data_IF_422853323053
#
_entry.id   IF_422853323053
#
_cell.length_a   1.000
_cell.length_b   1.000
_cell.length_c   1.000
_cell.angle_alpha   90.00
_cell.angle_beta   90.00
_cell.angle_gamma   90.00
#
_symmetry.space_group_name_H-M   'P 1'
#
loop_
_entity.id
_entity.type
_entity.pdbx_description
1 polymer ?
#
# COMPACT_ATOMS: atom_id res chain seq x y z
N UNK A 1 57.77 29.47 -4.54
CA UNK A 1 57.50 28.20 -4.44
C UNK A 1 56.38 27.72 -3.68
N UNK A 2 55.26 27.72 -4.11
CA UNK A 2 53.66 27.47 -3.52
C UNK A 2 54.14 25.78 -3.04
N UNK A 3 53.89 25.85 -1.88
CA UNK A 3 53.91 24.50 -0.89
C UNK A 3 52.58 24.28 -1.42
N UNK A 4 52.44 23.21 -2.48
CA UNK A 4 51.27 22.58 -3.05
C UNK A 4 51.12 21.05 -1.60
N UNK A 5 49.77 21.42 -0.73
CA UNK A 5 49.13 20.86 0.09
C UNK A 5 49.00 19.35 -0.23
N UNK A 6 49.44 18.26 0.51
CA UNK A 6 49.76 17.28 -0.03
C UNK A 6 48.47 16.62 -0.60
N UNK A 7 48.78 15.73 -1.73
CA UNK A 7 47.42 14.80 -2.34
C UNK A 7 46.52 14.42 -1.14
N UNK A 8 46.48 14.01 -0.01
CA UNK A 8 45.51 13.03 1.10
C UNK A 8 44.70 14.53 1.30
N UNK A 9 45.55 15.66 1.75
CA UNK A 9 44.77 16.76 2.13
C UNK A 9 43.68 17.51 1.14
N UNK A 10 43.83 17.58 -0.01
CA UNK A 10 43.64 17.88 -0.94
C UNK A 10 41.86 16.76 -0.99
N UNK A 11 42.22 15.38 -0.83
CA UNK A 11 41.26 14.27 -0.94
C UNK A 11 40.27 14.69 0.17
N UNK A 12 41.29 14.42 1.43
CA UNK A 12 40.19 14.91 2.29
C UNK A 12 39.29 16.04 2.39
N UNK A 13 39.05 17.19 2.03
CA UNK A 13 38.77 18.23 2.12
C UNK A 13 37.45 18.40 1.08
N UNK A 14 37.53 17.27 -0.25
CA UNK A 14 36.55 17.14 -1.09
C UNK A 14 35.54 16.42 -0.13
N UNK A 15 36.02 15.26 0.53
CA UNK A 15 35.52 14.06 1.05
C UNK A 15 34.34 14.71 2.51
N UNK A 16 35.16 15.72 2.91
CA UNK A 16 34.68 16.51 3.94
C UNK A 16 33.24 17.89 3.13
N UNK A 17 33.98 17.95 2.50
CA UNK A 17 32.94 19.26 1.98
C UNK A 17 31.57 18.58 0.93
N UNK A 18 32.09 17.53 0.12
CA UNK A 18 31.26 16.42 -0.08
C UNK A 18 30.03 15.55 1.09
N UNK A 19 30.56 15.37 1.84
CA UNK A 19 30.19 14.59 3.19
C UNK A 19 29.04 15.94 3.86
N UNK A 20 29.57 17.19 3.75
CA UNK A 20 28.71 18.34 4.54
C UNK A 20 27.72 18.54 3.22
N UNK A 21 27.55 18.46 2.57
CA UNK A 21 26.57 18.83 1.24
C UNK A 21 25.19 17.72 1.18
N UNK A 22 26.08 16.37 0.98
CA UNK A 22 25.04 15.11 0.99
C UNK A 22 24.36 15.44 2.91
N UNK A 23 25.61 15.41 3.87
CA UNK A 23 24.75 15.55 5.27
C UNK A 23 23.46 16.62 5.59
N UNK A 24 23.81 17.50 5.26
CA UNK A 24 22.93 18.94 5.06
C UNK A 24 21.78 18.89 4.42
N UNK A 25 21.99 17.92 2.97
CA UNK A 25 20.62 17.67 2.04
C UNK A 25 19.72 17.26 2.84
N UNK A 26 20.47 15.29 3.62
CA UNK A 26 19.89 14.90 4.59
C UNK A 26 19.12 15.46 5.40
N UNK A 27 19.89 16.05 6.42
CA UNK A 27 19.51 17.13 7.58
C UNK A 27 18.00 17.87 7.13
N UNK A 28 18.30 18.29 6.04
CA UNK A 28 16.55 19.54 5.75
C UNK A 28 15.55 18.53 5.09
N UNK A 29 15.71 17.50 4.42
CA UNK A 29 14.83 16.58 3.75
C UNK A 29 14.01 15.74 5.27
N UNK A 30 14.96 15.42 6.08
CA UNK A 30 14.56 14.91 7.20
C UNK A 30 13.87 16.08 8.19
N UNK A 31 13.89 17.02 8.19
CA UNK A 31 13.49 18.26 8.95
C UNK A 31 12.13 18.88 8.48
N UNK A 32 12.36 18.90 7.11
CA UNK A 32 11.34 19.94 6.57
C UNK A 32 10.43 19.11 5.77
N UNK A 33 10.42 17.70 5.87
CA UNK A 33 9.41 17.27 4.97
C UNK A 33 7.95 16.44 6.03
N UNK A 34 6.88 16.67 5.51
CA UNK A 34 6.00 16.57 7.22
C UNK A 34 5.60 14.63 6.64
N UNK A 35 5.76 14.14 7.47
CA UNK A 35 5.26 12.49 7.53
C UNK A 35 3.66 12.54 7.21
N UNK A 36 3.62 10.90 6.64
CA UNK A 36 2.30 11.47 6.25
C UNK A 36 1.11 11.26 6.38
N UNK A 37 1.25 11.53 7.95
CA UNK A 37 0.37 11.58 9.06
C UNK A 37 0.00 13.14 9.57
N UNK A 38 1.25 13.65 9.54
CA UNK A 38 1.33 15.07 9.53
C UNK A 38 0.39 15.81 8.39
N UNK A 39 0.71 15.40 6.90
CA UNK A 39 0.04 16.10 6.07
C UNK A 39 -1.33 15.64 5.95
N UNK A 40 -2.08 14.31 6.26
CA UNK A 40 -3.23 13.88 6.37
C UNK A 40 -4.46 15.06 7.29
N UNK A 41 -3.38 15.08 8.18
CA UNK A 41 -3.99 15.88 9.44
C UNK A 41 -4.10 17.24 8.90
N UNK A 42 -3.13 18.08 7.95
CA UNK A 42 -3.60 19.28 7.55
C UNK A 42 -4.09 19.30 6.40
N UNK A 43 -4.86 18.06 6.15
CA UNK A 43 -5.88 18.25 4.91
C UNK A 43 -7.55 18.30 5.80
N UNK A 44 -8.31 19.16 4.57
CA UNK A 44 -9.53 19.27 5.22
C UNK A 44 -10.34 18.28 5.27
N UNK A 45 -11.51 17.87 5.88
CA UNK A 45 -12.11 17.26 6.50
C UNK A 45 -12.60 16.32 5.35
N UNK A 46 -13.22 16.86 4.52
CA UNK A 46 -13.80 16.14 2.97
C UNK A 46 -12.82 15.80 1.87
N UNK A 47 -11.29 16.27 2.23
CA UNK A 47 -10.37 15.85 1.50
C UNK A 47 -9.74 14.43 2.04
N UNK A 48 -9.34 14.59 3.33
CA UNK A 48 -9.56 13.18 4.24
C UNK A 48 -10.45 12.00 3.83
N UNK A 49 -11.55 12.41 3.89
CA UNK A 49 -12.72 10.82 3.48
C UNK A 49 -12.47 10.61 2.17
N UNK A 50 -11.85 11.24 1.14
CA UNK A 50 -11.80 11.11 -0.25
C UNK A 50 -10.47 10.08 -0.40
N UNK A 51 -9.77 10.60 0.22
CA UNK A 51 -8.13 9.87 0.22
C UNK A 51 -7.85 8.53 1.23
N UNK A 52 -8.97 8.66 2.43
CA UNK A 52 -9.31 7.26 2.90
C UNK A 52 -9.97 6.04 2.24
N UNK A 53 -11.05 6.51 1.68
CA UNK A 53 -11.96 6.04 0.51
C UNK A 53 -11.41 5.15 -0.68
N UNK A 54 -10.14 6.06 -0.91
CA UNK A 54 -9.77 6.01 -2.18
C UNK A 54 -8.27 5.17 -1.63
N UNK A 55 -7.66 4.98 -0.57
CA UNK A 55 -6.52 4.24 -0.30
C UNK A 55 -5.96 3.04 -0.44
N UNK A 56 -7.11 1.92 -0.35
CA UNK A 56 -7.04 0.61 -0.32
C UNK A 56 -7.01 0.61 -2.57
N UNK A 57 -7.70 1.66 -3.05
CA UNK A 57 -7.72 1.42 -4.26
C UNK A 57 -6.37 1.56 -5.18
N UNK A 58 -5.59 2.51 -4.45
CA UNK A 58 -4.00 3.49 -5.20
C UNK A 58 -3.49 1.95 -4.33
N UNK A 59 -3.12 1.48 -3.41
CA UNK A 59 -2.54 0.61 -2.87
C UNK A 59 -2.45 -0.63 -3.71
N UNK A 60 -3.85 -1.15 -4.19
CA UNK A 60 -4.18 -2.07 -5.30
C UNK A 60 -3.72 -1.98 -6.77
N UNK A 61 -4.08 -0.52 -7.43
CA UNK A 61 -2.64 0.08 -8.40
C UNK A 61 -1.24 -0.14 -8.24
N UNK A 62 -0.61 0.47 -7.39
CA UNK A 62 0.64 -0.13 -7.21
C UNK A 62 1.00 -1.67 -6.68
N UNK A 63 0.76 -2.59 -6.39
CA UNK A 63 0.77 -3.87 -6.40
C UNK A 63 0.72 -4.38 -7.93
N UNK A 64 -0.16 -3.73 -8.82
CA UNK A 64 -0.11 -4.49 -9.73
C UNK A 64 0.65 -3.79 -10.64
N UNK A 65 1.04 -2.45 -10.54
CA UNK A 65 1.92 -1.88 -11.26
C UNK A 65 3.24 -2.67 -11.11
N UNK A 66 3.81 -2.46 -9.82
CA UNK A 66 4.74 -3.61 -9.32
C UNK A 66 4.96 -4.99 -9.94
N UNK A 67 4.02 -5.94 -10.10
CA UNK A 67 3.98 -6.89 -10.89
C UNK A 67 4.60 -6.82 -12.21
N UNK A 68 3.69 -5.64 -12.72
CA UNK A 68 3.82 -5.14 -14.58
C UNK A 68 5.17 -5.13 -14.77
N UNK A 69 6.07 -3.94 -13.39
CA UNK A 69 7.52 -3.97 -13.78
C UNK A 69 8.21 -4.99 -13.47
N UNK A 70 8.20 -5.96 -12.38
CA UNK A 70 8.56 -7.19 -12.40
C UNK A 70 8.76 -8.39 -13.82
N UNK A 71 7.40 -8.16 -14.59
CA UNK A 71 7.05 -8.90 -15.99
C UNK A 71 7.77 -8.06 -16.77
N UNK A 72 7.75 -7.14 -16.93
CA UNK A 72 8.60 -6.28 -17.92
C UNK A 72 10.26 -6.42 -17.74
N UNK A 73 10.78 -6.36 -16.57
CA UNK A 73 12.16 -6.50 -16.45
C UNK A 73 12.79 -7.68 -16.37
N UNK A 74 12.17 -8.56 -16.59
CA UNK A 74 12.25 -10.35 -16.94
C UNK A 74 12.20 -10.46 -18.95
N UNK A 75 11.96 -9.32 -19.72
CA UNK A 75 11.78 -9.06 -21.31
C UNK A 75 12.97 -8.80 -21.53
N UNK A 76 12.74 -9.02 -22.11
CA UNK A 76 14.33 -8.58 -23.53
C UNK A 76 13.83 -7.00 -24.02
N UNK A 77 12.07 -6.85 -24.55
CA UNK A 77 12.31 -5.58 -24.28
C UNK A 77 12.46 -4.47 -23.66
N UNK A 78 12.88 -3.82 -24.49
CA UNK A 78 13.07 -2.13 -23.43
C UNK A 78 11.80 -1.69 -22.55
N UNK A 79 12.01 -0.98 -21.65
CA UNK A 79 10.57 -0.54 -20.67
C UNK A 79 9.70 0.29 -21.06
N UNK A 80 10.26 1.50 -22.48
CA UNK A 80 9.28 2.02 -22.85
C UNK A 80 8.20 1.32 -23.79
N UNK A 81 8.82 0.39 -24.51
CA UNK A 81 7.68 -0.85 -25.70
C UNK A 81 7.13 -1.82 -24.73
N UNK A 82 7.52 -2.21 -23.41
CA UNK A 82 7.58 -3.50 -22.91
C UNK A 82 6.30 -3.14 -21.54
N UNK A 83 4.81 -3.72 -21.80
CA UNK A 83 3.87 -4.08 -20.86
C UNK A 83 2.47 -3.46 -21.17
N UNK A 84 1.42 -3.15 -20.40
CA UNK A 84 0.14 -3.19 -20.93
C UNK A 84 -0.23 -1.80 -20.47
N UNK A 85 0.80 -0.98 -20.30
CA UNK A 85 0.70 0.43 -19.99
C UNK A 85 1.65 1.18 -21.49
N UNK A 86 0.60 2.41 -21.82
CA UNK A 86 0.76 2.33 -23.17
C UNK A 86 1.72 4.21 -23.06
N UNK A 87 3.32 3.79 -23.48
CA UNK A 87 3.94 5.08 -23.71
C UNK A 87 2.91 6.24 -23.84
N UNK A 88 3.13 7.58 -24.08
CA UNK A 88 2.46 8.76 -24.72
C UNK A 88 3.27 8.89 -25.74
N UNK A 89 4.19 8.32 -26.24
CA UNK A 89 5.05 8.82 -27.56
C UNK A 89 4.69 7.35 -28.56
N UNK A 90 4.39 6.39 -28.48
CA UNK A 90 3.68 5.22 -29.12
C UNK A 90 2.64 5.61 -29.82
N UNK A 91 2.75 5.68 -31.43
CA UNK A 91 1.28 5.49 -31.50
C UNK A 91 0.09 4.92 -31.64
N UNK A 92 0.70 3.46 -31.45
CA UNK A 92 0.10 1.61 -31.22
C UNK A 92 -0.58 2.20 -29.90
N UNK A 93 0.14 2.21 -28.37
CA UNK A 93 0.06 2.51 -27.40
C UNK A 93 -1.16 3.47 -26.79
N UNK A 94 -0.93 4.25 -27.93
CA UNK A 94 -2.19 5.75 -26.89
C UNK A 94 -3.29 5.53 -26.62
N UNK A 95 -4.29 4.40 -27.34
CA UNK A 95 -5.72 3.78 -26.87
C UNK A 95 -5.68 2.60 -25.23
N UNK A 96 -4.54 2.43 -25.06
CA UNK A 96 -4.38 1.48 -23.88
C UNK A 96 -4.54 2.44 -22.85
N UNK A 97 -5.35 1.70 -22.02
CA UNK A 97 -6.20 2.49 -20.53
C UNK A 97 -5.07 2.53 -19.49
N UNK A 98 -4.65 3.92 -19.32
CA UNK A 98 -3.92 4.17 -18.33
C UNK A 98 -4.62 3.62 -16.70
N UNK A 99 -5.72 2.98 -16.57
CA UNK A 99 -6.32 2.40 -15.41
C UNK A 99 -5.46 1.46 -15.48
N UNK A 100 -4.89 0.65 -14.40
CA UNK A 100 -4.35 -0.44 -14.07
C UNK A 100 -5.92 -1.57 -13.72
N UNK A 101 -6.29 -1.01 -12.15
CA UNK A 101 -7.37 -1.80 -11.86
C UNK A 101 -8.54 -0.88 -12.02
N UNK A 102 -9.45 -1.67 -12.36
CA UNK A 102 -11.11 -1.04 -12.60
C UNK A 102 -11.72 -0.99 -11.11
N UNK A 103 -11.77 0.23 -11.17
CA UNK A 103 -12.37 0.89 -9.63
C UNK A 103 -14.18 0.29 -9.97
N UNK A 104 -14.75 -0.06 -10.45
CA UNK A 104 -15.76 -0.37 -10.08
C UNK A 104 -16.05 -2.45 -9.99
N UNK A 105 -15.19 -3.26 -10.80
CA UNK A 105 -15.05 -4.43 -10.43
C UNK A 105 -14.32 -4.51 -9.18
N UNK A 106 -12.98 -4.00 -9.03
CA UNK A 106 -12.63 -3.60 -7.04
C UNK A 106 -13.41 -3.43 -5.99
N UNK A 107 -14.67 -2.48 -6.32
CA UNK A 107 -15.50 -2.32 -4.96
C UNK A 107 -16.26 -3.59 -5.22
N UNK A 108 -16.95 -3.66 -6.46
CA UNK A 108 -17.75 -4.98 -6.35
C UNK A 108 -17.23 -6.51 -5.78
N UNK A 109 -15.70 -6.49 -6.10
CA UNK A 109 -15.07 -7.66 -5.38
C UNK A 109 -15.18 -7.52 -3.83
N UNK A 110 -14.82 -6.26 -3.49
CA UNK A 110 -14.57 -5.76 -2.05
C UNK A 110 -16.13 -5.95 -1.52
N UNK A 111 -16.89 -5.55 -1.81
CA UNK A 111 -18.41 -5.82 -1.14
C UNK A 111 -18.78 -7.22 -1.08
N UNK A 112 -18.84 -8.18 -2.56
CA UNK A 112 -19.08 -9.63 -2.07
C UNK A 112 -18.25 -10.14 -1.03
N UNK A 113 -16.47 -9.64 -0.91
CA UNK A 113 -16.07 -10.44 0.10
C UNK A 113 -16.44 -9.83 1.75
N UNK A 114 -16.74 -8.53 1.73
CA UNK A 114 -17.36 -8.47 3.14
C UNK A 114 -18.66 -8.99 3.32
N UNK A 115 -19.47 -9.52 2.49
CA UNK A 115 -20.69 -9.96 2.64
C UNK A 115 -20.19 -11.62 2.93
N UNK A 116 -19.80 -12.29 2.22
CA UNK A 116 -19.31 -13.43 2.79
C UNK A 116 -18.56 -13.44 3.76
N UNK A 117 -17.96 -12.81 3.94
CA UNK A 117 -17.02 -12.66 5.49
C UNK A 117 -18.42 -12.43 6.80
N UNK A 118 -19.38 -11.09 6.52
CA UNK A 118 -20.32 -11.08 7.03
C UNK A 118 -21.54 -12.21 7.44
N UNK A 119 -21.95 -13.30 6.43
CA UNK A 119 -22.49 -14.47 6.52
C UNK A 119 -21.64 -15.25 7.26
N UNK A 120 -20.09 -15.49 6.96
CA UNK A 120 -19.44 -16.75 7.59
C UNK A 120 -19.60 -16.34 9.37
N UNK A 121 -19.02 -14.94 9.96
CA UNK A 121 -19.72 -14.92 11.01
C UNK A 121 -20.94 -15.29 12.00
N UNK A 122 -21.80 -14.65 11.20
CA UNK A 122 -23.28 -15.20 11.73
C UNK A 122 -23.85 -16.40 11.12
N UNK A 123 -22.89 -17.27 10.64
CA UNK A 123 -22.92 -19.00 10.87
C UNK A 123 -22.82 -19.25 11.88
N UNK A 124 -21.14 -18.53 12.37
CA UNK A 124 -20.36 -19.27 13.37
C UNK A 124 -21.53 -18.66 14.73
N UNK A 125 -21.59 -17.27 14.82
CA UNK A 125 -22.83 -16.63 15.69
C UNK A 125 -24.02 -17.99 15.72
N UNK A 126 -24.55 -18.56 14.92
CA UNK A 126 -25.59 -19.32 15.12
C UNK A 126 -25.03 -20.19 15.56
N UNK A 127 -23.81 -20.88 15.24
CA UNK A 127 -23.29 -22.49 15.51
C UNK A 127 -23.10 -22.40 17.26
N UNK A 128 -22.46 -21.21 17.89
CA UNK A 128 -22.22 -21.24 19.03
C UNK A 128 -23.65 -20.93 19.85
N UNK A 129 -24.50 -19.94 19.58
CA UNK A 129 -26.15 -20.01 20.04
C UNK A 129 -27.22 -21.68 20.26
N UNK A 130 -26.40 -22.25 19.02
CA UNK A 130 -26.80 -23.73 19.26
C UNK A 130 -26.27 -24.59 20.17
N UNK A 131 -25.09 -23.74 20.26
CA UNK A 131 -23.88 -25.05 21.26
C UNK A 131 -24.88 -24.50 22.57
N UNK A 132 -25.07 -23.44 23.05
CA UNK A 132 -25.06 -22.88 24.50
C UNK A 132 -26.61 -23.48 24.27
N UNK A 133 -27.49 -23.53 23.41
CA UNK A 133 -29.22 -24.18 24.35
C UNK A 133 -28.98 -25.47 24.07
N UNK A 134 -28.30 -25.68 23.27
CA UNK A 134 -28.52 -27.50 23.54
C UNK A 134 -27.31 -28.16 25.17
N UNK A 135 -26.19 -26.96 25.51
CA UNK A 135 -25.76 -27.19 26.82
C UNK A 135 -26.82 -27.03 27.95
N UNK A 136 -27.63 -25.71 28.07
CA UNK A 136 -28.57 -25.45 28.75
C UNK A 136 -29.48 -25.91 28.75
N UNK A 137 -30.33 -26.78 27.61
CA UNK A 137 -31.26 -28.28 27.22
C UNK A 137 -30.87 -29.48 28.12
N UNK A 138 -29.73 -30.04 28.36
CA UNK A 138 -28.91 -30.81 28.69
C UNK A 138 -29.37 -30.47 30.30
N UNK A 139 -28.32 -29.60 30.85
CA UNK A 139 -28.41 -28.63 32.50
C UNK A 139 -29.39 -29.01 33.04
N UNK A 140 -30.95 -28.48 32.29
CA UNK A 140 -32.28 -28.56 32.50
C UNK A 140 -32.87 -30.02 32.40
N UNK A 141 -32.34 -30.74 31.72
CA UNK A 141 -32.70 -32.06 31.33
C UNK A 141 -32.30 -32.76 32.78
N UNK A 142 -30.80 -32.68 33.24
CA UNK A 142 -29.88 -33.24 34.16
C UNK A 142 -31.11 -33.11 35.53
N UNK A 143 -31.35 -31.83 35.97
CA UNK A 143 -32.25 -31.48 36.91
C UNK A 143 -33.14 -32.21 37.24
N UNK A 144 -34.11 -32.38 36.33
CA UNK A 144 -35.64 -32.74 36.39
C UNK A 144 -35.21 -33.96 36.61
N UNK A 145 -34.43 -35.44 36.77
CA UNK A 145 -34.02 -36.60 36.74
C UNK A 145 -33.54 -36.33 37.98
N UNK A 146 -33.01 -35.45 39.09
CA UNK A 146 -32.75 -35.66 40.38
C UNK A 146 -33.81 -35.53 41.30
N UNK A 147 -34.93 -35.33 40.88
CA UNK A 147 -36.12 -34.69 41.37
C UNK A 147 -37.27 -35.96 41.41
#
# INVERSE_FOLDING_TARGET
MSSVKPLWYRWARVYFAGGCLVGTGFLLYYTIRPTDEQLIASFSPEVREHYERNKELREAEQQKLMEIVKKTSSSNDPVWKAGPIGSPFEKEQRNLSMQLVDAELFHKEKFENQQKQEIAKANLEVEEAERLLSEKKKKNSSWWKFF
#
